data_IF_084579783862
#
_entry.id   IF_084579783862
#
_cell.length_a   1.000
_cell.length_b   1.000
_cell.length_c   1.000
_cell.angle_alpha   90.00
_cell.angle_beta   90.00
_cell.angle_gamma   90.00
#
_symmetry.space_group_name_H-M   'P 1'
#
loop_
_entity.id
_entity.type
_entity.pdbx_description
1 polymer ?
#
# COMPACT_ATOMS: atom_id res chain seq x y z
N UNK A 1 13.25 -15.56 -0.70
CA UNK A 1 11.97 -15.14 -1.22
C UNK A 1 11.73 -13.40 -1.51
N UNK A 2 10.74 -12.91 -1.92
CA UNK A 2 10.04 -11.88 -1.69
C UNK A 2 9.14 -11.99 -0.58
N UNK A 3 8.70 -13.41 -0.13
CA UNK A 3 7.97 -13.37 1.47
C UNK A 3 9.16 -13.34 2.31
N UNK A 4 10.37 -13.36 2.03
CA UNK A 4 11.28 -12.79 3.43
C UNK A 4 11.75 -11.07 3.26
N UNK A 5 11.16 -10.79 2.06
CA UNK A 5 11.80 -9.25 2.15
C UNK A 5 10.49 -8.35 2.41
N UNK A 6 9.36 -8.57 2.67
CA UNK A 6 8.51 -7.54 2.88
C UNK A 6 8.49 -7.93 5.15
N UNK A 7 9.12 -9.06 5.74
CA UNK A 7 9.26 -9.11 6.98
C UNK A 7 10.34 -8.25 7.25
N UNK A 8 11.42 -8.02 6.51
CA UNK A 8 12.47 -7.59 6.11
C UNK A 8 12.14 -5.95 6.30
N UNK A 9 11.44 -5.36 5.64
CA UNK A 9 10.41 -4.25 5.12
C UNK A 9 9.89 -3.54 6.73
N UNK A 10 9.09 -4.22 7.04
CA UNK A 10 8.20 -4.08 8.38
C UNK A 10 10.04 -3.96 9.42
N UNK A 11 10.64 -4.68 9.83
CA UNK A 11 11.50 -4.61 10.68
C UNK A 11 11.76 -3.68 10.43
N UNK A 12 12.70 -3.26 8.80
CA UNK A 12 13.67 -1.63 8.63
C UNK A 12 12.64 -0.57 8.92
N UNK A 13 11.64 -0.71 8.67
CA UNK A 13 10.46 0.52 8.86
C UNK A 13 10.29 0.99 10.31
N UNK A 14 10.59 -0.13 10.82
CA UNK A 14 10.54 -0.06 12.70
C UNK A 14 8.65 0.05 12.83
N UNK A 15 8.34 -1.09 12.16
CA UNK A 15 6.96 -1.10 12.25
C UNK A 15 6.14 -2.54 13.12
N UNK A 16 6.00 -2.77 13.89
CA UNK A 16 5.35 -4.34 14.57
C UNK A 16 4.10 -4.81 13.43
N UNK A 17 4.07 -6.07 14.06
CA UNK A 17 3.37 -6.78 12.69
C UNK A 17 2.61 -8.25 13.63
N UNK A 18 1.83 -9.08 13.11
CA UNK A 18 1.24 -10.25 12.98
C UNK A 18 0.84 -10.36 12.24
N UNK A 19 0.93 -11.75 11.94
CA UNK A 19 0.38 -12.88 10.80
C UNK A 19 -1.16 -12.78 10.50
N UNK A 20 -2.04 -12.63 10.07
CA UNK A 20 -3.46 -13.44 9.38
C UNK A 20 -3.27 -14.51 8.60
N UNK A 21 -3.51 -15.44 9.20
CA UNK A 21 -3.39 -16.79 9.01
C UNK A 21 -4.58 -17.52 8.70
N UNK A 22 -4.35 -18.87 8.78
CA UNK A 22 -5.83 -19.84 8.45
C UNK A 22 -6.29 -19.48 9.76
N UNK A 23 -7.78 -19.36 9.37
CA UNK A 23 -8.63 -19.38 10.45
C UNK A 23 -9.19 -17.93 10.96
N UNK A 24 -8.40 -16.47 10.86
CA UNK A 24 -8.41 -15.39 11.17
C UNK A 24 -9.34 -14.64 10.12
N UNK A 25 -9.69 -15.53 9.57
CA UNK A 25 -10.75 -14.66 8.19
C UNK A 25 -12.14 -14.72 8.82
N UNK A 26 -12.35 -14.03 10.01
CA UNK A 26 -13.72 -13.73 10.12
C UNK A 26 -13.54 -12.37 10.89
N UNK A 27 -14.96 -11.62 10.08
CA UNK A 27 -15.08 -10.51 10.57
C UNK A 27 -14.71 -9.65 12.00
N UNK A 28 -15.32 -10.49 13.13
CA UNK A 28 -14.95 -10.38 14.17
C UNK A 28 -13.24 -9.89 14.68
N UNK A 29 -12.48 -11.32 14.20
CA UNK A 29 -10.73 -11.26 13.92
C UNK A 29 -10.69 -9.73 13.39
N UNK A 30 -11.16 -9.82 12.14
CA UNK A 30 -10.06 -8.51 11.13
C UNK A 30 -10.29 -7.42 11.76
N UNK A 31 -11.85 -7.10 12.45
CA UNK A 31 -11.72 -5.58 13.35
C UNK A 31 -11.14 -5.56 14.63
N UNK A 32 -10.80 -6.25 14.42
CA UNK A 32 -9.22 -6.11 15.92
C UNK A 32 -8.19 -5.41 15.15
N UNK A 33 -8.17 -5.24 14.26
CA UNK A 33 -7.08 -4.96 14.01
C UNK A 33 -7.37 -3.45 12.89
N UNK A 34 -6.34 -2.34 13.36
CA UNK A 34 -6.94 -0.85 12.94
C UNK A 34 -6.31 -0.41 11.26
N UNK A 35 -5.18 -1.56 11.14
CA UNK A 35 -5.37 -1.41 9.41
C UNK A 35 -4.85 -2.67 8.96
N UNK A 36 -5.37 -3.15 7.98
CA UNK A 36 -4.75 -4.50 7.26
C UNK A 36 -3.67 -4.30 6.58
N UNK A 37 -2.51 -4.57 6.27
CA UNK A 37 -1.80 -4.46 4.69
C UNK A 37 -1.80 -5.65 3.88
N UNK A 38 -1.98 -5.57 2.86
CA UNK A 38 -1.89 -6.58 1.50
C UNK A 38 -0.80 -6.31 0.78
N UNK A 39 0.25 -7.88 1.04
CA UNK A 39 1.55 -7.62 0.38
C UNK A 39 2.00 -8.09 -0.82
N UNK A 40 2.84 -7.87 -1.56
CA UNK A 40 2.70 -7.98 -3.04
C UNK A 40 2.17 -9.48 -3.52
N UNK A 41 2.72 -10.50 -3.01
CA UNK A 41 2.42 -11.94 -2.93
C UNK A 41 1.40 -12.32 -2.21
N UNK A 42 0.38 -11.84 -1.31
CA UNK A 42 -0.62 -11.97 -0.33
C UNK A 42 -1.34 -13.04 -1.40
N UNK A 43 -2.17 -12.47 -2.01
CA UNK A 43 -2.93 -13.14 -2.95
C UNK A 43 -2.45 -14.42 -3.37
N UNK A 44 -1.05 -14.68 -4.18
CA UNK A 44 -0.42 -15.22 -4.74
C UNK A 44 -0.04 -16.99 -3.77
N UNK A 45 0.31 -16.74 -2.55
CA UNK A 45 0.43 -17.59 -1.62
C UNK A 45 -0.57 -17.80 -0.38
N UNK A 46 -1.34 -16.61 -0.17
CA UNK A 46 -2.68 -16.91 0.82
C UNK A 46 -3.66 -17.39 0.29
N UNK A 47 -3.74 -18.69 -0.41
CA UNK A 47 -5.17 -19.26 -0.75
C UNK A 47 -6.28 -18.92 0.28
N UNK A 48 -6.23 -19.35 1.59
CA UNK A 48 -7.14 -18.31 2.41
C UNK A 48 -7.52 -16.79 2.52
N UNK A 49 -6.75 -16.13 2.29
CA UNK A 49 -6.96 -14.74 1.77
C UNK A 49 -7.92 -14.69 0.35
N UNK A 50 -7.54 -15.03 -0.45
CA UNK A 50 -8.29 -15.87 -1.88
C UNK A 50 -9.26 -15.87 -1.77
N UNK A 51 -9.79 -17.44 -0.63
CA UNK A 51 -10.80 -17.54 -0.80
C UNK A 51 -11.89 -16.68 0.43
N UNK A 52 -11.48 -15.77 1.07
CA UNK A 52 -12.24 -14.99 1.94
C UNK A 52 -11.84 -13.11 1.79
N UNK A 53 -11.95 -13.21 0.64
CA UNK A 53 -11.60 -11.77 -0.05
C UNK A 53 -13.01 -10.74 0.33
N UNK A 54 -13.88 -11.26 0.31
CA UNK A 54 -15.49 -10.70 0.64
C UNK A 54 -15.37 -10.59 2.25
N UNK A 55 -14.59 -11.31 3.09
CA UNK A 55 -14.53 -11.01 4.41
C UNK A 55 -13.67 -9.41 4.83
N UNK A 56 -12.47 -9.56 3.85
CA UNK A 56 -12.02 -8.51 4.09
C UNK A 56 -12.64 -6.92 3.52
N UNK A 57 -13.60 -7.19 2.81
CA UNK A 57 -14.14 -6.18 2.04
C UNK A 57 -15.23 -5.73 3.16
N UNK A 58 -15.86 -6.72 4.00
CA UNK A 58 -16.59 -6.06 4.91
C UNK A 58 -15.97 -5.49 6.08
N UNK A 59 -14.70 -5.98 6.41
CA UNK A 59 -13.86 -5.38 7.44
C UNK A 59 -13.60 -4.04 7.14
N UNK A 60 -13.42 -3.56 6.13
CA UNK A 60 -13.55 -2.03 5.17
C UNK A 60 -14.41 -1.64 5.19
N UNK A 61 -15.98 -1.93 4.98
CA UNK A 61 -17.15 -1.35 5.11
C UNK A 61 -17.41 -0.90 6.03
N UNK A 62 -16.81 -1.98 7.79
CA UNK A 62 -17.19 -1.87 8.88
C UNK A 62 -16.53 -0.70 9.60
N UNK A 63 -15.74 -0.27 8.85
CA UNK A 63 -14.86 1.00 9.45
C UNK A 63 -13.29 0.37 9.11
N UNK A 64 -13.09 -0.16 8.85
CA UNK A 64 -11.15 -1.03 8.99
C UNK A 64 -10.58 -0.15 7.63
N UNK A 65 -9.56 -0.09 8.13
CA UNK A 65 -8.58 0.26 6.95
C UNK A 65 -8.21 -0.61 6.57
N UNK A 66 -7.61 -0.46 5.06
CA UNK A 66 -6.64 -1.47 3.77
C UNK A 66 -6.14 -0.81 3.18
N UNK A 67 -5.08 -1.54 3.28
CA UNK A 67 -3.58 -0.26 2.13
C UNK A 67 -2.77 -1.97 1.10
N UNK A 68 -2.71 -1.77 0.30
CA UNK A 68 -1.94 -2.44 -0.16
C UNK A 68 -0.71 -2.06 -0.47
N UNK A 69 0.44 -2.55 0.02
CA UNK A 69 1.76 -2.44 0.60
C UNK A 69 3.04 -2.30 -0.62
N UNK A 70 2.41 -3.20 -2.10
CA UNK A 70 3.53 -3.15 -3.01
C UNK A 70 2.27 -4.27 -4.02
N UNK A 71 1.26 -3.78 -4.66
CA UNK A 71 0.72 -4.72 -5.70
C UNK A 71 1.06 -4.87 -6.89
N UNK A 72 1.17 -5.74 -7.25
CA UNK A 72 1.76 -6.66 -8.71
C UNK A 72 0.70 -7.41 -8.94
N UNK A 73 0.17 -7.60 -10.06
CA UNK A 73 -0.81 -8.32 -10.89
C UNK A 73 0.14 -9.65 -10.96
N UNK A 74 -0.31 -10.77 -10.67
CA UNK A 74 -0.11 -11.83 -10.96
C UNK A 74 -1.32 -12.82 -11.83
N UNK A 75 -0.90 -13.67 -12.11
CA UNK A 75 -1.96 -15.10 -13.25
C UNK A 75 -3.22 -14.71 -11.95
N UNK A 76 -3.34 -14.36 -10.67
CA UNK A 76 -4.24 -14.74 -10.05
C UNK A 76 -4.75 -13.65 -9.50
N UNK A 77 -4.52 -12.40 -9.57
CA UNK A 77 -5.41 -10.72 -9.47
C UNK A 77 -6.87 -11.17 -9.73
N UNK A 78 -7.62 -10.46 -9.07
CA UNK A 78 -8.90 -10.40 -9.53
C UNK A 78 -9.17 -8.70 -8.64
N UNK A 79 -9.78 -7.97 -10.10
CA UNK A 79 -10.15 -6.68 -9.75
C UNK A 79 -10.74 -7.06 -8.29
N UNK A 80 -12.00 -7.27 -8.32
CA UNK A 80 -12.81 -7.88 -7.34
C UNK A 80 -12.32 -8.30 -5.94
N UNK A 81 -10.82 -8.14 -5.65
CA UNK A 81 -9.93 -8.27 -4.31
C UNK A 81 -10.18 -6.84 -3.48
N UNK A 82 -10.21 -5.84 -4.01
CA UNK A 82 -10.12 -4.44 -3.35
C UNK A 82 -11.98 -4.20 -3.25
N UNK A 83 -12.56 -3.31 -2.30
CA UNK A 83 -13.76 -3.07 -1.85
C UNK A 83 -14.25 -2.65 -3.21
N UNK A 84 -13.58 -1.88 -4.45
CA UNK A 84 -13.59 -1.03 -5.53
C UNK A 84 -13.14 -1.64 -6.75
N UNK A 85 -13.22 -1.86 -8.03
CA UNK A 85 -12.43 -2.77 -8.74
C UNK A 85 -11.62 -1.93 -9.26
N UNK A 86 -10.37 -2.02 -9.96
CA UNK A 86 -9.65 -1.53 -10.41
C UNK A 86 -8.97 -2.01 -11.58
N UNK A 87 -8.68 -1.71 -12.35
CA UNK A 87 -8.05 -1.75 -14.07
C UNK A 87 -6.66 -1.21 -13.59
N UNK A 88 -5.53 -2.12 -13.54
CA UNK A 88 -3.92 -2.27 -13.57
C UNK A 88 -3.63 -2.28 -15.18
N UNK A 89 -2.70 -1.89 -15.56
CA UNK A 89 -1.59 -1.69 -16.28
C UNK A 89 -0.75 -2.28 -16.64
N UNK A 90 0.54 -2.71 -16.83
CA UNK A 90 1.67 -3.28 -17.30
C UNK A 90 2.80 -2.37 -17.83
N UNK A 91 2.67 -1.56 -17.34
CA UNK A 91 3.52 -0.53 -18.06
C UNK A 91 4.11 0.44 -16.50
N UNK A 92 5.93 0.73 -16.71
CA UNK A 92 6.34 1.10 -15.50
C UNK A 92 6.61 2.62 -15.93
N UNK A 93 5.89 3.94 -14.96
CA UNK A 93 6.66 5.46 -15.41
C UNK A 93 7.92 5.37 -14.70
N UNK A 94 8.75 6.44 -15.76
CA UNK A 94 9.77 7.27 -15.54
C UNK A 94 9.95 7.33 -13.99
N UNK A 95 10.93 7.31 -13.05
CA UNK A 95 10.68 7.87 -12.12
C UNK A 95 11.29 8.97 -11.49
N UNK A 96 12.66 9.18 -12.23
CA UNK A 96 13.08 10.68 -12.65
C UNK A 96 12.59 11.86 -12.76
N UNK A 97 10.94 12.04 -13.29
CA UNK A 97 9.86 12.77 -13.55
C UNK A 97 9.24 13.40 -13.03
N UNK A 98 9.15 12.68 -11.71
CA UNK A 98 9.01 13.23 -10.39
C UNK A 98 7.10 13.13 -10.79
N UNK A 99 6.78 12.99 -9.14
CA UNK A 99 5.28 13.03 -8.85
C UNK A 99 4.39 14.11 -8.67
N UNK A 100 3.14 14.37 -8.19
CA UNK A 100 2.46 15.23 -7.68
C UNK A 100 1.81 14.32 -6.74
N UNK A 101 1.77 14.92 -5.64
CA UNK A 101 1.13 14.98 -4.35
C UNK A 101 -0.53 15.44 -4.33
N UNK A 102 -1.23 14.39 -4.08
CA UNK A 102 -2.81 14.99 -3.36
C UNK A 102 -3.10 16.10 -2.34
N UNK A 103 -3.50 16.91 -1.88
CA UNK A 103 -3.96 17.28 -1.00
C UNK A 103 -4.35 17.00 0.39
N UNK A 104 -3.93 15.83 0.53
CA UNK A 104 -4.44 14.82 1.57
C UNK A 104 -3.94 14.18 3.05
N UNK A 105 -4.69 13.74 4.64
CA UNK A 105 -3.42 14.00 5.16
C UNK A 105 -2.61 12.89 5.22
N UNK A 106 -3.10 11.61 5.02
CA UNK A 106 -1.81 10.39 4.69
C UNK A 106 -0.35 11.01 4.36
N UNK A 107 -0.35 12.49 3.43
CA UNK A 107 1.16 13.15 3.35
C UNK A 107 1.65 14.01 4.12
N UNK A 108 0.98 13.96 5.22
CA UNK A 108 1.04 14.92 6.25
C UNK A 108 1.11 14.30 7.87
N UNK A 109 0.90 13.19 7.65
CA UNK A 109 1.08 12.31 9.06
C UNK A 109 1.64 10.58 8.82
N UNK A 110 2.07 10.43 9.57
CA UNK A 110 2.69 10.71 10.86
C UNK A 110 3.91 11.38 10.37
N UNK A 111 4.72 11.39 9.06
CA UNK A 111 5.42 12.17 8.50
C UNK A 111 5.11 13.28 7.27
N UNK A 112 6.01 14.19 7.73
CA UNK A 112 5.57 15.16 6.06
C UNK A 112 6.32 14.61 4.83
N UNK A 113 5.09 14.34 4.62
CA UNK A 113 5.55 13.90 2.63
C UNK A 113 5.79 14.71 1.81
N UNK A 114 6.78 14.93 1.07
CA UNK A 114 6.87 16.00 0.11
C UNK A 114 7.43 15.59 -1.24
N UNK A 115 7.20 16.21 -2.03
CA UNK A 115 7.60 15.62 -3.83
C UNK A 115 9.20 15.76 -3.75
N UNK A 116 9.54 16.63 -3.43
CA UNK A 116 11.48 16.74 -3.75
C UNK A 116 12.44 15.77 -2.77
N UNK A 117 11.95 15.71 -1.32
CA UNK A 117 12.49 14.74 -0.53
C UNK A 117 12.14 12.86 -0.85
N UNK A 118 10.87 12.80 -1.28
CA UNK A 118 10.24 11.55 -1.48
C UNK A 118 10.17 10.85 -2.59
N UNK A 119 9.70 11.43 -3.93
CA UNK A 119 10.14 11.82 -4.78
C UNK A 119 10.62 12.13 -5.76
N UNK A 120 12.01 12.45 -5.48
CA UNK A 120 13.44 12.92 -6.36
C UNK A 120 13.61 12.37 -6.90
N UNK A 121 14.54 12.86 -7.75
CA UNK A 121 15.58 12.15 -8.71
C UNK A 121 16.68 11.43 -8.03
N UNK A 122 16.31 9.85 -8.14
CA UNK A 122 17.40 8.91 -7.53
C UNK A 122 17.30 8.31 -6.20
N UNK A 123 16.12 8.84 -5.53
CA UNK A 123 15.23 8.38 -4.76
C UNK A 123 14.98 6.59 -5.03
N UNK A 124 14.35 6.38 -5.94
CA UNK A 124 13.72 5.40 -6.40
C UNK A 124 14.78 5.03 -7.69
N UNK A 125 14.94 3.64 -7.55
CA UNK A 125 15.78 2.66 -8.84
C UNK A 125 14.79 2.94 -10.14
N UNK A 126 15.75 3.15 -11.30
CA UNK A 126 15.47 2.59 -12.38
C UNK A 126 14.80 1.12 -12.45
N UNK A 127 13.02 1.00 -13.25
CA UNK A 127 12.31 -0.28 -13.15
C UNK A 127 11.68 -0.49 -11.59
N UNK A 128 12.12 0.05 -10.83
CA UNK A 128 11.99 -0.05 -8.74
C UNK A 128 11.09 0.98 -8.17
N UNK A 129 10.50 1.81 -9.30
CA UNK A 129 9.17 3.04 -8.79
C UNK A 129 8.09 2.49 -8.84
N UNK A 130 7.46 1.67 -9.88
CA UNK A 130 6.19 1.21 -9.83
C UNK A 130 5.74 0.14 -10.69
N UNK A 131 4.59 -0.46 -10.56
CA UNK A 131 4.42 -1.61 -11.42
C UNK A 131 2.90 -2.03 -11.43
N UNK A 132 2.07 -2.25 -12.66
CA UNK A 132 1.02 -2.42 -12.67
C UNK A 132 -0.29 -0.95 -12.29
N UNK A 133 0.19 -0.32 -12.87
CA UNK A 133 -0.31 1.11 -12.67
C UNK A 133 -1.72 1.63 -13.24
N UNK A 134 -2.46 2.14 -12.25
CA UNK A 134 -4.10 2.06 -12.60
C UNK A 134 -4.33 2.71 -13.59
N UNK A 135 -3.31 3.66 -13.89
CA UNK A 135 -3.62 4.97 -14.67
C UNK A 135 -4.64 6.45 -14.13
N UNK A 136 -5.82 5.53 -14.17
CA UNK A 136 -6.77 6.35 -13.55
C UNK A 136 -7.58 5.93 -12.90
N UNK A 137 -7.04 7.24 -11.35
CA UNK A 137 -8.14 6.34 -10.41
C UNK A 137 -9.99 6.99 -10.85
N UNK A 138 -10.75 6.49 -10.82
CA UNK A 138 -12.41 7.03 -11.56
C UNK A 138 -13.48 6.50 -9.85
N UNK A 139 -13.96 7.67 -9.74
CA UNK A 139 -15.06 7.74 -8.27
C UNK A 139 -15.58 6.36 -7.99
N UNK A 140 -15.01 5.89 -7.20
CA UNK A 140 -14.78 6.34 -5.71
C UNK A 140 -13.54 6.60 -5.56
N UNK A 141 -12.95 6.17 -6.24
CA UNK A 141 -11.42 6.44 -6.17
C UNK A 141 -10.78 7.95 -6.18
N UNK A 142 -9.82 8.38 -5.23
CA UNK A 142 -8.98 9.69 -5.74
C UNK A 142 -7.86 9.05 -5.94
N UNK A 143 -7.13 10.03 -7.04
CA UNK A 143 -5.49 10.11 -7.11
C UNK A 143 -4.89 10.20 -5.97
N UNK A 144 -4.01 9.78 -5.03
CA UNK A 144 -3.35 10.17 -4.23
C UNK A 144 -1.92 10.96 -4.93
N UNK A 145 -1.22 9.80 -5.32
CA UNK A 145 -0.21 10.35 -5.82
C UNK A 145 0.17 10.12 -7.85
N UNK A 146 0.22 11.00 -8.33
CA UNK A 146 -0.11 11.03 -10.44
C UNK A 146 1.69 11.34 -10.44
N UNK A 147 2.07 10.47 -11.54
CA UNK A 147 3.16 10.87 -12.47
C UNK A 147 3.16 11.72 -12.53
N UNK A 148 4.17 12.81 -12.89
CA UNK A 148 3.86 14.11 -14.15
C UNK A 148 3.92 13.90 -15.35
N UNK A 149 4.67 12.97 -15.65
CA UNK A 149 5.26 12.62 -17.41
C UNK A 149 4.02 12.49 -18.28
N UNK A 150 2.76 11.52 -17.57
CA UNK A 150 1.74 10.65 -18.20
C UNK A 150 0.31 11.50 -17.25
N UNK A 151 0.36 11.93 -15.83
CA UNK A 151 -0.69 11.86 -15.20
C UNK A 151 -1.18 10.98 -14.62
N UNK A 152 -0.56 9.61 -14.71
CA UNK A 152 -0.90 8.31 -14.10
C UNK A 152 -1.21 8.14 -12.62
N UNK A 153 -2.23 7.84 -11.86
CA UNK A 153 -2.64 7.43 -10.52
C UNK A 153 -1.62 6.29 -10.15
N UNK A 154 -0.55 6.39 -9.26
CA UNK A 154 0.31 5.22 -9.02
C UNK A 154 0.21 4.81 -7.71
N UNK A 155 -1.10 5.81 -6.96
CA UNK A 155 -1.61 5.49 -5.39
C UNK A 155 -2.80 6.42 -5.55
N UNK A 156 -3.46 5.37 -5.33
CA UNK A 156 -5.24 5.87 -5.23
C UNK A 156 -5.78 5.53 -3.76
N UNK A 157 -6.51 6.57 -2.94
CA UNK A 157 -7.73 6.32 -1.96
C UNK A 157 -9.26 6.44 -2.39
N UNK A 158 -9.74 5.49 -1.70
CA UNK A 158 -11.34 5.53 -1.87
C UNK A 158 -12.10 4.99 -0.53
N UNK A 159 -13.39 6.07 0.19
CA UNK A 159 -13.93 5.52 1.12
C UNK A 159 -14.67 4.03 0.71
N UNK A 160 -14.72 3.26 1.75
CA UNK A 160 -15.62 2.36 1.32
C UNK A 160 -16.64 2.05 2.62
N UNK A 161 -17.91 2.08 2.77
CA UNK A 161 -18.47 1.96 3.54
C UNK A 161 -17.88 3.23 4.50
N UNK A 162 -18.12 2.85 5.83
CA UNK A 162 -17.56 3.52 6.82
C UNK A 162 -15.60 3.51 6.90
N UNK A 163 -15.42 2.49 6.54
CA UNK A 163 -13.55 2.62 6.30
C UNK A 163 -13.16 3.41 4.88
N UNK A 164 -12.03 3.03 4.47
CA UNK A 164 -11.24 3.53 3.47
C UNK A 164 -10.06 2.15 3.16
N UNK A 165 -9.76 2.48 1.57
CA UNK A 165 -8.69 1.95 1.39
C UNK A 165 -7.72 2.08 0.59
N UNK A 166 -6.44 2.62 0.50
CA UNK A 166 -5.36 3.02 -0.36
C UNK A 166 -5.32 1.66 -1.13
N UNK A 167 -5.29 1.58 -2.40
CA UNK A 167 -4.25 1.16 -3.53
C UNK A 167 -3.07 1.53 -3.91
N UNK A 168 -2.21 0.86 -3.81
CA UNK A 168 -0.45 1.39 -3.89
C UNK A 168 0.18 0.69 -5.23
N UNK A 169 0.58 1.06 -6.10
CA UNK A 169 1.37 0.21 -7.26
C UNK A 169 2.70 0.59 -6.79
N UNK A 170 3.42 1.29 -5.79
CA UNK A 170 4.88 1.73 -5.77
C UNK A 170 5.22 0.72 -5.40
N UNK A 171 6.77 -0.05 -5.90
CA UNK A 171 8.15 -0.53 -5.40
C UNK A 171 8.19 -0.39 -3.94
N UNK A 172 7.64 -0.23 -3.31
CA UNK A 172 8.07 0.02 -1.70
C UNK A 172 9.05 -1.60 -0.84
N UNK A 173 8.58 -2.50 -1.20
CA UNK A 173 9.78 -3.69 -0.86
C UNK A 173 11.17 -3.37 -1.35
N UNK A 174 10.97 -3.39 -2.40
CA UNK A 174 12.54 -2.84 -2.95
C UNK A 174 12.72 -1.69 -2.62
N UNK A 175 12.27 -0.60 -2.42
CA UNK A 175 12.70 0.85 -1.58
C UNK A 175 13.57 0.48 -0.34
N UNK A 176 12.58 -0.30 0.59
CA UNK A 176 12.76 -0.25 1.69
C UNK A 176 13.95 -1.52 2.35
N UNK A 177 14.26 -2.09 0.90
CA UNK A 177 15.31 -3.31 1.00
C UNK A 177 16.79 -2.57 0.14
N UNK A 178 16.42 -1.67 0.12
CA UNK A 178 17.97 -1.07 -0.68
C UNK A 178 19.34 -0.77 0.37
N UNK A 179 20.36 -0.99 -0.14
CA UNK A 179 21.63 -0.76 0.19
C UNK A 179 21.92 0.70 0.88
N UNK A 180 20.78 1.43 -0.04
CA UNK A 180 21.11 2.99 0.89
C UNK A 180 20.24 3.34 1.92
N UNK A 181 20.84 3.62 2.88
CA UNK A 181 19.98 3.52 3.97
C UNK A 181 19.33 5.12 4.11
N UNK A 182 20.23 5.74 3.39
CA UNK A 182 19.04 7.47 3.03
C UNK A 182 17.54 6.89 2.54
N UNK A 183 17.48 6.10 1.36
CA UNK A 183 16.51 5.81 0.28
C UNK A 183 15.75 4.87 1.56
N UNK A 184 16.02 3.70 2.33
CA UNK A 184 15.56 3.20 3.02
C UNK A 184 14.89 3.74 3.97
N UNK A 185 15.21 4.91 4.59
CA UNK A 185 14.49 6.09 5.46
C UNK A 185 12.95 6.79 4.94
N UNK A 186 13.99 7.07 3.92
CA UNK A 186 11.86 7.67 2.92
C UNK A 186 11.39 6.80 2.63
N UNK A 187 11.84 5.66 1.80
CA UNK A 187 10.80 4.85 1.86
C UNK A 187 9.84 4.13 3.28
N UNK A 188 10.17 4.17 4.18
CA UNK A 188 10.25 3.85 5.17
C UNK A 188 8.85 4.32 6.19
N UNK A 189 9.13 6.24 5.92
CA UNK A 189 8.51 6.80 6.33
C UNK A 189 7.05 7.17 4.99
N UNK A 190 7.18 6.68 3.92
CA UNK A 190 5.76 6.57 3.07
C UNK A 190 5.02 5.27 3.34
N UNK A 191 5.69 4.14 3.84
CA UNK A 191 5.42 3.28 3.67
C UNK A 191 4.25 3.50 5.90
N UNK A 192 5.09 3.86 6.60
CA UNK A 192 4.24 4.97 7.75
C UNK A 192 2.98 5.06 7.57
N UNK A 193 3.08 6.27 6.64
CA UNK A 193 1.95 6.99 6.42
C UNK A 193 0.80 6.40 5.37
N UNK A 194 0.99 5.19 4.78
CA UNK A 194 -0.03 4.57 4.48
C UNK A 194 -0.37 3.98 5.39
N UNK A 195 0.53 3.44 5.90
CA UNK A 195 -0.51 2.55 7.55
C UNK A 195 -1.09 3.54 8.19
N UNK A 196 -0.61 4.03 8.75
CA UNK A 196 -0.90 4.97 10.03
C UNK A 196 -1.17 6.54 10.13
N UNK A 197 -1.24 6.91 8.58
CA UNK A 197 -2.19 8.10 8.26
C UNK A 197 -3.54 8.56 9.44
N UNK A 198 -4.16 7.11 9.57
CA UNK A 198 -5.86 7.28 10.28
C UNK A 198 -5.44 7.52 11.64
N UNK A 199 -4.60 6.57 11.97
CA UNK A 199 -4.32 6.31 13.52
C UNK A 199 -3.87 7.60 14.43
N UNK A 200 -4.43 8.52 14.94
CA UNK A 200 -4.35 9.20 15.88
C UNK A 200 -3.49 8.99 17.03
N UNK A 201 -2.29 9.13 17.28
CA UNK A 201 -1.24 8.60 18.32
C UNK A 201 -2.17 8.01 19.34
N UNK A 202 -1.87 6.80 19.39
CA UNK A 202 -1.98 5.94 20.81
C UNK A 202 -0.92 4.66 20.03
N UNK A 203 0.25 4.73 21.39
CA UNK A 203 1.35 3.42 21.03
C UNK A 203 0.45 2.55 21.06
N UNK A 204 0.09 1.57 20.74
CA UNK A 204 -0.01 0.30 20.60
C UNK A 204 0.00 -0.85 19.95
N UNK A 205 0.46 -1.53 19.22
CA UNK A 205 0.47 -2.89 19.10
C UNK A 205 -0.43 -2.83 17.68
N UNK A 206 -0.13 -2.86 16.43
CA UNK A 206 -0.24 -3.05 14.99
C UNK A 206 0.56 -4.10 14.30
N UNK A 207 -0.12 -4.98 13.42
CA UNK A 207 -0.20 -6.10 12.76
C UNK A 207 -0.02 -6.82 11.59
N UNK A 208 1.07 -6.84 10.47
CA UNK A 208 0.82 -7.73 9.46
C UNK A 208 2.93 -8.58 9.43
N UNK A 209 2.82 -10.21 9.92
CA UNK A 209 3.33 -10.60 9.13
C UNK A 209 3.30 -12.69 9.83
#
# INVERSE_FOLDING_TARGET
>A
DDADLEVLMFERANIEYEEITTGDYTLGRLLEFDVIGVGCLAYDKNQDLKANFEVLKEYVRKGGYLVTLDFQQDSSWNQNFLPHPFTLFDQDPDADVGVVLADHDIFKNPNEITEGRHFGVGIWQPGGFSQDVPHEAKPPWESLVTDKQNGWSLVAGAPAGKGYVVFSSLEIVKGVNSNNKEVVEIVAEILQNFLFWRSFLIKKELSVR
#
